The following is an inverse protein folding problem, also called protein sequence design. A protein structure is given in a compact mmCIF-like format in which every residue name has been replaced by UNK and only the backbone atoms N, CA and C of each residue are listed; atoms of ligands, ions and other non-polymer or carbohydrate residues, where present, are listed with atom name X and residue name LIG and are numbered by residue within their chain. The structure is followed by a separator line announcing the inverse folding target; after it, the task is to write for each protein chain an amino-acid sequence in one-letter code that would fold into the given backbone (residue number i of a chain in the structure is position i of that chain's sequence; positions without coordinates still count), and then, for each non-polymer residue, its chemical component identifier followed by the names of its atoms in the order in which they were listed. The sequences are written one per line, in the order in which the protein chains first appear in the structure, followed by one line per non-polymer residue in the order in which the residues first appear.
data_IF_679880159384
#
_entry.id   IF_679880159384
#
_cell.length_a   1.000
_cell.length_b   1.000
_cell.length_c   1.000
_cell.angle_alpha   90.00
_cell.angle_beta   90.00
_cell.angle_gamma   90.00
#
_symmetry.space_group_name_H-M   'P 1'
#
loop_
_entity.id
_entity.type
_entity.pdbx_description
1 polymer ?
#
# COMPACT_ATOMS: atom_id res chain seq x y z
N UNK A 1 -13.31 31.18 62.30
CA UNK A 1 -11.76 31.64 62.00
C UNK A 1 -11.18 29.97 61.90
N UNK A 2 -9.90 30.66 61.36
CA UNK A 2 -9.19 29.33 60.40
C UNK A 2 -8.84 28.14 60.70
N UNK A 3 -8.79 27.06 60.20
CA UNK A 3 -7.68 25.80 60.32
C UNK A 3 -7.83 24.59 61.33
N UNK A 4 -7.74 23.38 61.12
CA UNK A 4 -7.18 22.87 59.52
C UNK A 4 -7.53 21.14 59.56
N UNK A 5 -7.50 20.88 58.48
CA UNK A 5 -8.20 19.24 58.13
C UNK A 5 -6.25 18.96 57.81
N UNK A 6 -5.79 18.26 58.88
CA UNK A 6 -5.11 17.32 59.19
C UNK A 6 -5.32 15.86 57.87
N UNK A 7 -4.81 15.87 56.73
CA UNK A 7 -5.16 14.61 55.78
C UNK A 7 -3.78 13.92 56.90
N UNK A 8 -4.26 12.86 57.22
CA UNK A 8 -3.88 11.20 57.68
C UNK A 8 -4.60 10.20 58.14
N UNK A 9 -5.46 10.08 57.26
CA UNK A 9 -5.50 8.60 57.10
C UNK A 9 -5.68 7.77 56.09
N UNK A 10 -4.37 7.42 55.65
CA UNK A 10 -3.59 6.63 54.96
C UNK A 10 -4.57 5.24 55.31
N UNK A 11 -5.32 4.94 54.20
CA UNK A 11 -5.66 3.16 54.39
C UNK A 11 -4.87 2.57 53.62
N UNK A 12 -4.29 2.27 54.77
CA UNK A 12 -3.51 0.41 54.21
C UNK A 12 -4.11 -0.42 53.89
N UNK A 13 -4.63 -0.05 52.78
CA UNK A 13 -5.52 -1.27 52.20
C UNK A 13 -5.38 -1.43 50.82
N UNK A 14 -4.25 -0.31 50.49
CA UNK A 14 -4.35 -0.35 48.85
C UNK A 14 -2.46 -0.68 48.40
N UNK A 15 -2.08 -2.16 49.37
CA UNK A 15 -0.76 -2.67 49.05
C UNK A 15 -0.72 -4.00 48.12
N UNK A 16 -2.41 -4.48 47.85
CA UNK A 16 -2.29 -6.04 47.51
C UNK A 16 -3.16 -6.16 46.00
N UNK A 17 -4.20 -5.56 45.22
CA UNK A 17 -5.13 -5.82 44.36
C UNK A 17 -5.30 -4.40 43.75
N UNK A 18 -4.19 -3.46 43.45
CA UNK A 18 -4.26 -2.83 41.64
C UNK A 18 -4.10 -4.25 40.80
N UNK A 19 -5.42 -4.85 40.56
CA UNK A 19 -5.54 -5.47 39.45
C UNK A 19 -5.27 -5.06 38.58
N UNK A 20 -3.58 -5.13 37.71
CA UNK A 20 -3.58 -4.91 36.23
C UNK A 20 -5.10 -5.55 35.65
N UNK A 21 -5.92 -4.91 35.33
CA UNK A 21 -6.22 -5.88 34.38
C UNK A 21 -5.82 -5.99 33.32
N UNK A 22 -5.16 -7.33 33.12
CA UNK A 22 -4.44 -7.60 31.83
C UNK A 22 -4.79 -6.77 30.65
N UNK A 23 -4.76 -6.18 29.29
CA UNK A 23 -5.62 -5.62 28.46
C UNK A 23 -5.46 -6.47 27.70
N UNK A 24 -7.44 -6.86 27.72
CA UNK A 24 -7.57 -8.09 26.94
C UNK A 24 -7.75 -7.80 25.41
N UNK A 25 -6.79 -8.90 25.02
CA UNK A 25 -6.34 -8.44 23.33
C UNK A 25 -7.52 -8.81 22.72
N UNK A 26 -7.96 -7.75 21.97
CA UNK A 26 -9.26 -7.83 20.89
C UNK A 26 -8.72 -7.34 19.25
N UNK A 27 -9.72 -8.19 18.69
CA UNK A 27 -10.06 -8.27 17.17
C UNK A 27 -10.84 -7.30 17.21
N UNK A 28 -11.16 -6.25 15.93
CA UNK A 28 -12.23 -5.63 15.42
C UNK A 28 -11.91 -5.53 14.38
N UNK A 29 -13.21 -5.27 13.53
CA UNK A 29 -13.51 -4.58 12.22
C UNK A 29 -14.10 -3.68 12.10
N UNK A 30 -14.05 -2.77 11.20
CA UNK A 30 -14.54 -1.35 10.06
C UNK A 30 -14.19 -1.35 9.14
N UNK A 31 -15.62 -0.84 8.17
CA UNK A 31 -16.66 -0.28 9.12
C UNK A 31 -17.80 -1.82 9.39
N UNK A 32 -18.73 -1.75 10.13
CA UNK A 32 -20.14 -2.45 10.51
C UNK A 32 -20.68 -2.64 9.31
N UNK A 33 -20.84 -2.14 8.40
CA UNK A 33 -21.61 -1.85 7.07
C UNK A 33 -21.14 -1.08 5.85
N UNK A 34 -21.04 -1.94 4.57
CA UNK A 34 -20.92 -1.61 3.50
C UNK A 34 -21.93 -1.43 2.11
N UNK A 35 -22.25 -0.71 1.49
CA UNK A 35 -22.83 -1.31 0.48
C UNK A 35 -22.69 -0.33 -1.04
N UNK A 36 -22.40 -1.06 -1.49
CA UNK A 36 -21.86 -1.04 -3.08
C UNK A 36 -22.83 -1.32 -4.37
N UNK A 37 -22.37 -0.71 -5.72
CA UNK A 37 -23.04 -1.14 -6.81
C UNK A 37 -21.82 -2.19 -7.35
N UNK A 38 -22.21 -3.21 -7.89
CA UNK A 38 -21.35 -4.17 -8.86
C UNK A 38 -20.15 -3.48 -9.62
N UNK A 39 -19.58 -4.08 -9.74
CA UNK A 39 -17.83 -3.26 -10.65
C UNK A 39 -16.75 -2.73 -9.27
N UNK A 40 -17.56 -2.34 -8.02
CA UNK A 40 -16.94 -1.37 -6.78
C UNK A 40 -15.84 -1.86 -6.04
N UNK A 41 -15.29 -1.49 -5.20
CA UNK A 41 -14.37 -1.94 -4.46
C UNK A 41 -14.65 -1.89 -2.95
N UNK A 42 -14.76 -2.82 -2.42
CA UNK A 42 -15.07 -2.95 -0.97
C UNK A 42 -13.52 -2.64 0.07
N UNK A 43 -13.63 -1.86 1.41
CA UNK A 43 -12.52 -2.27 1.75
C UNK A 43 -13.16 -2.52 3.39
N UNK A 44 -12.73 -3.35 3.72
CA UNK A 44 -12.54 -3.61 5.60
C UNK A 44 -11.24 -3.37 6.21
N UNK A 45 -11.03 -3.17 7.21
CA UNK A 45 -10.10 -2.70 8.05
C UNK A 45 -9.97 -3.57 9.32
N UNK A 46 -9.21 -4.57 9.79
CA UNK A 46 -9.26 -5.24 10.44
C UNK A 46 -8.00 -4.63 11.36
N UNK A 47 -8.42 -4.11 13.04
CA UNK A 47 -7.45 -3.56 14.17
C UNK A 47 -7.51 -4.63 15.03
N UNK A 48 -5.95 -4.60 15.67
CA UNK A 48 -5.45 -5.80 16.48
C UNK A 48 -4.94 -4.92 17.75
N UNK A 49 -5.54 -5.53 19.09
CA UNK A 49 -4.57 -4.63 20.20
C UNK A 49 -3.73 -6.34 20.85
N UNK A 50 -2.67 -6.20 20.54
CA UNK A 50 -1.81 -7.31 21.03
C UNK A 50 -1.25 -6.61 22.26
N UNK A 51 -0.51 -7.29 23.20
CA UNK A 51 0.36 -7.18 23.83
C UNK A 51 1.96 -7.50 23.23
N UNK A 52 2.72 -6.34 22.83
CA UNK A 52 3.58 -6.59 22.49
C UNK A 52 4.95 -7.58 22.27
N UNK A 53 4.16 -8.82 22.59
CA UNK A 53 5.43 -9.72 23.08
C UNK A 53 6.08 -9.82 21.61
N UNK A 54 7.02 -9.35 21.31
CA UNK A 54 8.16 -8.80 19.62
C UNK A 54 8.25 -10.51 19.36
N UNK A 55 7.80 -11.38 19.69
CA UNK A 55 8.40 -12.76 18.54
C UNK A 55 7.39 -13.41 18.76
N UNK A 56 6.05 -13.00 19.26
CA UNK A 56 4.63 -14.04 18.41
C UNK A 56 4.41 -14.00 16.35
N UNK A 57 4.90 -14.71 16.34
CA UNK A 57 3.97 -15.14 15.04
C UNK A 57 2.93 -15.18 14.91
N UNK A 58 1.91 -14.58 14.13
CA UNK A 58 0.51 -14.54 13.70
C UNK A 58 -0.08 -14.29 12.38
N UNK A 59 -1.00 -15.03 12.20
CA UNK A 59 -1.75 -14.83 10.92
C UNK A 59 -2.68 -14.28 11.10
N UNK A 60 -3.88 -13.35 10.00
CA UNK A 60 -4.57 -12.73 10.08
C UNK A 60 -5.37 -13.47 8.99
N UNK A 61 -6.70 -13.89 9.09
CA UNK A 61 -7.57 -14.68 8.71
C UNK A 61 -9.16 -13.61 8.03
N UNK A 62 -9.54 -13.84 6.70
CA UNK A 62 -10.76 -13.07 6.48
C UNK A 62 -11.11 -14.06 6.29
N UNK A 63 -12.56 -13.78 6.83
CA UNK A 63 -13.89 -15.03 6.53
C UNK A 63 -15.28 -13.97 5.87
N UNK A 64 -15.94 -15.14 5.01
CA UNK A 64 -16.85 -14.80 4.66
C UNK A 64 -18.32 -15.68 4.82
N UNK A 65 -19.22 -15.18 5.83
CA UNK A 65 -20.62 -15.92 5.65
C UNK A 65 -21.26 -15.52 5.13
N UNK A 66 -22.46 -16.25 4.03
CA UNK A 66 -23.68 -15.92 3.71
C UNK A 66 -24.67 -16.67 4.62
N UNK A 67 -26.13 -16.38 4.18
CA UNK A 67 -27.33 -17.18 4.88
C UNK A 67 -27.34 -18.25 4.75
N UNK A 68 -26.74 -19.27 6.03
CA UNK A 68 -27.17 -20.54 5.67
C UNK A 68 -25.59 -21.08 5.33
N UNK A 69 -24.62 -20.86 4.82
CA UNK A 69 -23.41 -21.40 5.08
C UNK A 69 -22.61 -21.16 6.19
N UNK A 70 -21.62 -22.31 6.12
CA UNK A 70 -20.54 -22.07 6.88
C UNK A 70 -19.80 -20.92 6.96
N UNK A 71 -19.04 -19.99 7.55
CA UNK A 71 -17.82 -19.21 7.01
C UNK A 71 -16.76 -19.99 6.53
N UNK A 72 -16.73 -19.35 5.30
CA UNK A 72 -15.39 -19.60 4.29
C UNK A 72 -13.85 -18.69 4.57
N UNK A 73 -13.16 -18.90 4.86
CA UNK A 73 -11.63 -18.52 4.71
C UNK A 73 -11.44 -17.80 3.18
N UNK A 74 -11.24 -16.57 3.12
CA UNK A 74 -11.42 -16.03 1.85
C UNK A 74 -10.32 -15.48 1.22
N UNK A 75 -9.47 -15.15 2.46
CA UNK A 75 -7.62 -14.48 2.65
C UNK A 75 -6.91 -14.64 4.01
N UNK A 76 -5.55 -14.52 3.70
CA UNK A 76 -4.58 -14.83 4.62
C UNK A 76 -3.66 -13.53 4.33
N UNK A 77 -3.22 -12.90 5.89
CA UNK A 77 -1.78 -12.45 5.44
C UNK A 77 -0.63 -12.31 6.67
N UNK A 78 0.25 -13.03 6.65
CA UNK A 78 0.59 -13.09 7.77
C UNK A 78 1.36 -11.83 8.45
N UNK A 79 1.93 -11.52 9.72
CA UNK A 79 2.72 -10.71 10.14
C UNK A 79 3.91 -10.02 9.23
N UNK A 80 4.13 -10.81 8.78
CA UNK A 80 5.69 -10.85 7.98
C UNK A 80 5.34 -10.22 6.20
N UNK A 81 4.40 -10.12 5.80
CA UNK A 81 3.78 -9.89 4.79
C UNK A 81 3.38 -8.86 4.34
N UNK A 82 3.73 -7.97 3.91
CA UNK A 82 3.26 -6.31 3.99
C UNK A 82 2.46 -5.99 2.80
N UNK A 83 2.29 -7.33 1.97
CA UNK A 83 1.34 -6.96 0.81
C UNK A 83 1.06 -8.24 0.54
N UNK A 84 -0.25 -8.65 0.07
CA UNK A 84 -0.66 -9.87 -1.13
C UNK A 84 -1.75 -9.22 -2.03
N UNK A 85 -1.42 -10.04 -3.32
CA UNK A 85 -2.84 -9.58 -4.21
C UNK A 85 -3.00 -10.75 -4.93
N UNK A 86 -4.44 -11.33 -5.08
CA UNK A 86 -4.91 -11.80 -6.07
C UNK A 86 -5.49 -10.61 -6.70
N UNK A 87 -6.84 -11.83 -7.87
CA UNK A 87 -7.76 -11.49 -9.03
C UNK A 87 -8.99 -10.69 -8.47
N UNK A 88 -9.16 -11.24 -6.97
CA UNK A 88 -10.26 -10.81 -6.17
C UNK A 88 -9.49 -10.14 -5.23
N UNK A 89 -9.02 -9.97 -4.07
CA UNK A 89 -8.69 -9.48 -3.11
C UNK A 89 -7.05 -8.80 -3.37
N UNK A 90 -7.43 -7.71 -2.18
CA UNK A 90 -5.61 -6.93 -1.86
C UNK A 90 -5.87 -6.94 -0.46
N UNK A 91 -4.41 -6.99 0.09
CA UNK A 91 -4.05 -7.27 1.68
C UNK A 91 -3.16 -6.77 2.14
N UNK A 92 -3.44 -5.56 2.54
CA UNK A 92 -2.30 -4.39 3.46
C UNK A 92 -1.91 -4.91 4.39
N UNK A 93 -0.71 -4.89 5.11
CA UNK A 93 -0.68 -4.87 6.73
C UNK A 93 0.37 -3.54 7.01
N UNK A 94 -0.72 -2.94 8.15
CA UNK A 94 -0.16 -1.78 8.43
C UNK A 94 -0.47 -1.74 10.04
N UNK A 95 0.49 -3.20 10.73
CA UNK A 95 0.00 -3.65 12.12
C UNK A 95 0.31 -2.27 12.97
N UNK A 96 -0.90 -2.35 13.67
CA UNK A 96 -2.26 -3.01 14.24
C UNK A 96 -3.29 -3.22 12.93
N UNK A 97 -3.00 -1.94 12.22
CA UNK A 97 -4.33 -2.53 10.89
C UNK A 97 -4.47 -3.18 9.85
N UNK A 98 -4.71 -4.55 9.37
CA UNK A 98 -4.78 -4.86 8.49
C UNK A 98 -5.86 -4.46 7.44
N UNK A 99 -6.18 -4.55 5.94
CA UNK A 99 -7.24 -4.52 5.46
C UNK A 99 -7.10 -4.81 4.29
N UNK A 100 -8.57 -5.45 4.05
CA UNK A 100 -8.94 -5.95 2.81
C UNK A 100 -9.30 -5.69 1.81
N UNK A 101 -9.23 -5.57 0.31
CA UNK A 101 -9.95 -5.28 -0.62
C UNK A 101 -10.56 -6.03 -1.34
N UNK A 102 -11.95 -6.26 -1.80
CA UNK A 102 -12.37 -6.45 -2.39
C UNK A 102 -12.98 -6.04 -3.55
N UNK A 103 -12.44 -6.63 -4.72
CA UNK A 103 -12.35 -6.15 -6.02
C UNK A 103 -13.39 -6.73 -6.87
N UNK A 104 -13.69 -5.71 -8.18
CA UNK A 104 -14.35 -6.05 -9.01
C UNK A 104 -16.28 -6.77 -8.71
N UNK A 105 -16.71 -6.27 -7.23
CA UNK A 105 -18.00 -6.87 -6.81
C UNK A 105 -18.87 -7.17 -7.82
N UNK A 106 -19.53 -8.18 -7.24
CA UNK A 106 -20.68 -9.00 -7.87
C UNK A 106 -21.74 -9.09 -6.77
N UNK A 107 -23.18 -9.42 -7.09
CA UNK A 107 -24.38 -9.47 -6.18
C UNK A 107 -23.96 -10.91 -5.05
N UNK A 108 -23.17 -11.30 -5.69
CA UNK A 108 -22.93 -12.85 -4.66
C UNK A 108 -21.72 -12.52 -3.60
N UNK A 109 -21.06 -11.40 -3.91
CA UNK A 109 -19.86 -10.93 -2.61
C UNK A 109 -20.20 -10.42 -1.47
N UNK A 110 -22.23 -10.11 -1.65
CA UNK A 110 -22.88 -9.69 -0.92
C UNK A 110 -22.94 -11.00 1.21
N UNK A 111 -22.65 -10.56 1.76
CA UNK A 111 -22.49 -11.24 3.32
C UNK A 111 -21.76 -11.02 4.16
N UNK A 112 -21.96 -11.31 5.19
CA UNK A 112 -21.33 -11.41 6.99
C UNK A 112 -19.99 -11.11 6.54
N UNK A 113 -19.27 -10.66 6.90
CA UNK A 113 -17.40 -10.79 6.71
C UNK A 113 -17.01 -10.24 8.07
N UNK A 114 -15.90 -10.78 8.81
CA UNK A 114 -15.18 -10.68 9.69
C UNK A 114 -13.24 -10.88 9.67
N UNK A 115 -13.08 -11.00 10.88
CA UNK A 115 -11.39 -11.39 10.58
C UNK A 115 -11.07 -11.91 11.74
N UNK A 116 -10.13 -12.94 11.77
CA UNK A 116 -9.85 -13.75 12.50
C UNK A 116 -8.41 -13.70 12.83
N UNK A 117 -7.58 -13.69 14.01
CA UNK A 117 -6.38 -13.41 14.64
C UNK A 117 -5.71 -14.84 14.89
N UNK A 118 -4.70 -15.52 14.32
CA UNK A 118 -4.38 -17.07 15.08
C UNK A 118 -3.19 -16.47 15.46
N UNK A 119 -2.52 -17.19 16.80
CA UNK A 119 -1.45 -16.86 17.04
C UNK A 119 -0.85 -18.73 17.28
N UNK A 120 0.47 -18.41 16.67
CA UNK A 120 0.88 -19.92 16.47
C UNK A 120 1.39 -20.50 17.73
N UNK A 121 1.82 -19.96 19.07
CA UNK A 121 2.40 -20.24 20.73
C UNK A 121 1.04 -20.26 21.25
N UNK A 122 0.09 -19.96 20.93
CA UNK A 122 -0.95 -20.74 21.87
C UNK A 122 -2.48 -21.32 20.88
N UNK A 123 -1.45 -22.19 20.41
CA UNK A 123 -2.46 -23.13 19.22
C UNK A 123 -3.84 -23.57 19.37
N UNK A 124 -4.62 -22.97 20.34
CA UNK A 124 -6.23 -22.98 20.50
C UNK A 124 -6.78 -21.85 20.85
N UNK A 125 -6.16 -20.96 20.28
CA UNK A 125 -6.66 -19.29 20.84
C UNK A 125 -6.95 -18.12 19.23
N UNK A 126 -8.04 -18.80 18.50
CA UNK A 126 -8.60 -17.89 17.65
C UNK A 126 -9.19 -16.68 18.07
N UNK A 127 -8.80 -15.54 18.05
CA UNK A 127 -10.03 -14.26 18.04
C UNK A 127 -10.39 -13.83 17.09
N UNK A 128 -11.57 -13.46 16.97
CA UNK A 128 -12.35 -13.17 15.88
C UNK A 128 -13.22 -11.87 16.29
N UNK A 129 -12.91 -10.73 14.84
CA UNK A 129 -13.76 -9.75 15.14
C UNK A 129 -15.35 -9.94 15.78
N UNK A 130 -15.99 -8.61 15.74
CA UNK A 130 -17.35 -9.09 14.96
C UNK A 130 -17.70 -9.03 13.96
N UNK A 131 -18.66 -9.44 13.26
CA UNK A 131 -19.45 -8.96 11.84
C UNK A 131 -19.82 -7.96 11.43
N UNK A 132 -18.99 -7.95 10.05
CA UNK A 132 -19.36 -6.65 9.40
C UNK A 132 -20.62 -6.56 7.62
N UNK A 133 -21.34 -6.37 7.96
CA UNK A 133 -22.14 -6.34 6.26
C UNK A 133 -21.71 -6.00 5.13
N UNK A 134 -22.21 -6.33 3.86
CA UNK A 134 -21.17 -6.36 3.04
C UNK A 134 -22.71 -6.49 1.67
N UNK A 135 -23.52 -5.20 1.39
CA UNK A 135 -24.38 -5.20 0.18
C UNK A 135 -23.87 -4.64 -0.67
N UNK A 136 -23.99 -5.92 -1.82
CA UNK A 136 -23.79 -5.66 -3.46
C UNK A 136 -25.03 -5.61 -4.02
N UNK A 137 -25.64 -4.32 -4.89
CA UNK A 137 -26.86 -4.54 -5.53
C UNK A 137 -26.12 -4.11 -6.74
N UNK A 138 -27.20 -4.27 -7.79
CA UNK A 138 -26.69 -4.17 -9.28
C UNK A 138 -26.91 -2.63 -9.58
N UNK A 139 -25.65 -2.68 -10.61
CA UNK A 139 -25.65 -1.31 -11.16
C UNK A 139 -26.97 -0.80 -11.78
N UNK A 140 -27.61 0.22 -11.22
CA UNK A 140 -28.34 0.91 -12.12
C UNK A 140 -28.02 0.74 -13.82
N UNK A 141 -28.64 0.49 -14.30
CA UNK A 141 -29.29 -0.06 -15.51
C UNK A 141 -29.57 1.27 -16.19
N UNK A 142 -28.59 1.93 -16.78
CA UNK A 142 -29.16 3.08 -17.64
C UNK A 142 -29.63 2.90 -19.03
N UNK A 143 -31.17 2.89 -18.66
CA UNK A 143 -31.82 2.66 -19.61
C UNK A 143 -31.96 4.08 -20.73
N UNK A 144 -31.91 3.42 -21.71
CA UNK A 144 -31.43 4.69 -22.84
C UNK A 144 -32.75 5.45 -23.18
N UNK A 145 -34.19 5.74 -22.69
CA UNK A 145 -35.14 5.86 -22.62
C UNK A 145 -36.42 6.15 -21.41
N UNK A 146 -35.15 7.60 -20.94
CA UNK A 146 -36.13 8.80 -20.81
C UNK A 146 -34.95 9.90 -20.64
N UNK A 147 -34.83 10.99 -21.93
CA UNK A 147 -34.73 12.06 -21.60
C UNK A 147 -34.66 12.66 -20.49
N UNK A 148 -33.79 13.07 -19.75
CA UNK A 148 -34.23 14.26 -18.92
C UNK A 148 -34.13 15.42 -19.49
N UNK A 149 -35.66 16.00 -19.64
CA UNK A 149 -35.57 17.29 -19.84
C UNK A 149 -34.47 17.99 -19.24
N UNK A 150 -33.33 18.38 -20.13
CA UNK A 150 -32.07 19.23 -19.90
C UNK A 150 -32.92 20.29 -20.26
N UNK A 151 -33.30 21.23 -18.90
CA UNK A 151 -33.31 22.95 -19.52
C UNK A 151 -32.15 22.85 -19.42
N UNK A 152 -31.76 23.59 -20.95
CA UNK A 152 -30.61 24.19 -21.59
C UNK A 152 -30.16 25.18 -21.39
N UNK A 153 -30.02 24.91 -19.48
CA UNK A 153 -29.10 26.26 -18.79
C UNK A 153 -27.94 26.62 -19.53
N UNK A 154 -27.85 27.22 -20.52
CA UNK A 154 -26.91 27.75 -21.42
C UNK A 154 -25.13 27.79 -21.43
N UNK A 155 -24.72 26.87 -21.25
CA UNK A 155 -23.31 26.63 -21.12
C UNK A 155 -22.21 27.80 -21.65
N UNK A 156 -22.92 28.48 -22.88
CA UNK A 156 -22.14 29.60 -23.57
C UNK A 156 -21.33 30.33 -23.06
N UNK A 157 -22.14 31.21 -21.83
CA UNK A 157 -21.33 32.22 -21.45
C UNK A 157 -20.40 32.01 -20.66
N UNK A 158 -20.28 30.88 -19.91
CA UNK A 158 -18.80 30.66 -19.35
C UNK A 158 -17.72 29.98 -20.17
N UNK A 159 -18.05 29.42 -21.34
CA UNK A 159 -17.04 29.30 -22.13
C UNK A 159 -17.01 30.29 -23.26
N UNK A 160 -17.58 30.71 -23.82
CA UNK A 160 -17.57 32.49 -24.52
C UNK A 160 -16.76 33.29 -23.28
N UNK A 161 -16.61 33.62 -22.36
CA UNK A 161 -15.75 34.15 -21.21
C UNK A 161 -14.70 33.82 -20.85
N UNK A 162 -14.25 32.20 -20.57
CA UNK A 162 -13.26 32.11 -20.45
C UNK A 162 -12.26 31.82 -22.12
N UNK A 163 -12.97 31.93 -23.09
CA UNK A 163 -12.30 32.16 -24.67
C UNK A 163 -12.23 33.34 -24.87
N UNK A 164 -12.23 34.20 -24.33
CA UNK A 164 -12.41 35.69 -24.67
C UNK A 164 -11.02 36.22 -23.73
N UNK A 165 -10.82 35.43 -22.39
CA UNK A 165 -10.33 35.43 -21.47
C UNK A 165 -8.54 34.96 -22.06
N UNK A 166 -8.41 33.69 -22.57
CA UNK A 166 -7.41 33.16 -23.17
C UNK A 166 -7.12 33.67 -24.06
N UNK A 167 -7.62 34.23 -24.95
CA UNK A 167 -7.31 35.57 -26.10
C UNK A 167 -6.40 36.99 -25.81
N UNK A 168 -7.59 37.34 -24.71
CA UNK A 168 -6.64 38.76 -24.31
C UNK A 168 -5.71 38.62 -23.25
N UNK A 169 -5.18 37.23 -22.61
CA UNK A 169 -4.17 36.97 -22.06
C UNK A 169 -3.14 36.42 -23.28
N UNK A 170 -3.34 35.73 -24.47
CA UNK A 170 -2.48 35.45 -25.25
C UNK A 170 -1.73 37.17 -26.01
N UNK A 171 -2.84 37.72 -25.95
CA UNK A 171 -2.47 38.98 -27.16
C UNK A 171 -1.87 40.19 -26.04
N UNK A 172 -2.05 40.01 -24.85
CA UNK A 172 -0.99 40.71 -23.52
C UNK A 172 0.38 40.40 -23.77
N UNK A 173 0.56 38.86 -23.92
CA UNK A 173 1.94 38.09 -24.11
C UNK A 173 2.51 38.82 -25.25
N UNK A 174 2.05 38.23 -26.47
CA UNK A 174 2.16 38.96 -27.82
C UNK A 174 3.13 40.53 -27.79
N UNK A 175 1.67 41.51 -27.36
CA UNK A 175 2.25 42.81 -27.12
C UNK A 175 3.89 42.96 -26.09
N UNK A 176 3.84 42.33 -25.12
CA UNK A 176 5.18 42.33 -24.26
C UNK A 176 6.34 41.96 -25.06
N UNK A 177 5.86 40.47 -25.60
CA UNK A 177 7.45 39.82 -26.75
C UNK A 177 7.42 41.27 -27.71
N UNK A 178 6.59 42.09 -28.07
CA UNK A 178 6.95 42.81 -29.32
C UNK A 178 7.60 44.10 -28.64
N UNK A 179 7.07 44.05 -27.56
CA UNK A 179 7.59 45.64 -26.62
C UNK A 179 9.54 45.27 -26.24
N UNK A 180 9.72 44.35 -26.16
CA UNK A 180 10.64 43.59 -25.98
C UNK A 180 11.13 43.32 -26.50
N UNK A 181 11.19 42.98 -28.05
CA UNK A 181 12.02 43.18 -29.27
C UNK A 181 12.40 44.49 -29.63
N UNK A 182 11.18 45.63 -29.67
CA UNK A 182 11.23 46.94 -29.82
C UNK A 182 12.12 47.82 -29.18
N UNK A 183 12.41 47.00 -27.89
CA UNK A 183 13.37 47.60 -26.72
C UNK A 183 14.70 47.06 -26.74
N UNK A 184 14.78 45.95 -27.55
CA UNK A 184 16.11 45.07 -27.67
C UNK A 184 16.65 45.85 -29.07
N UNK A 185 15.49 45.91 -30.18
CA UNK A 185 16.11 46.50 -31.54
C UNK A 185 16.20 47.83 -31.31
N UNK A 186 15.52 48.93 -30.07
CA UNK A 186 15.87 50.09 -30.26
C UNK A 186 17.42 50.30 -29.13
N UNK A 187 17.43 49.28 -28.32
CA UNK A 187 18.95 49.34 -27.28
C UNK A 187 19.92 48.95 -28.47
N UNK A 188 19.72 47.89 -29.01
CA UNK A 188 20.97 47.33 -30.07
C UNK A 188 20.83 47.83 -31.47
N UNK A 189 20.87 49.36 -31.56
CA UNK A 189 21.54 49.84 -32.61
C UNK A 189 22.92 50.63 -32.43
N UNK A 190 24.09 49.21 -32.06
CA UNK A 190 25.63 49.01 -31.60
C UNK A 190 25.60 48.19 -31.36
N UNK A 191 26.35 47.37 -33.16
CA UNK A 191 27.40 46.06 -33.12
C UNK A 191 28.42 47.63 -32.77
N UNK A 192 28.88 46.57 -31.98
CA UNK A 192 30.89 46.78 -32.08
C UNK A 192 31.48 45.08 -32.02
N UNK A 193 31.09 44.47 -33.55
CA UNK A 193 32.25 43.63 -33.52
C UNK A 193 33.81 44.35 -33.85
N UNK A 194 34.90 43.77 -32.66
CA UNK A 194 36.40 44.81 -32.63
C UNK A 194 36.76 45.36 -31.90
N UNK A 195 37.88 45.10 -31.07
CA UNK A 195 38.81 45.78 -30.54
C UNK A 195 39.44 46.05 -29.50
N UNK A 196 40.52 45.51 -29.06
CA UNK A 196 41.42 46.19 -28.21
C UNK A 196 41.35 46.29 -26.63
N UNK A 197 41.84 45.21 -26.14
CA UNK A 197 43.28 44.63 -25.10
C UNK A 197 43.31 45.91 -23.72
N UNK A 198 43.53 45.86 -22.63
CA UNK A 198 45.09 45.00 -22.52
C UNK A 198 44.43 44.69 -20.91
N UNK A 199 45.54 43.19 -20.77
CA UNK A 199 45.77 42.19 -19.49
C UNK A 199 46.43 43.23 -18.16
N UNK A 200 46.86 42.72 -16.72
CA UNK A 200 47.76 40.98 -16.91
C UNK A 200 47.43 40.09 -15.74
N UNK A 201 47.82 38.60 -16.03
CA UNK A 201 48.23 38.04 -15.21
C UNK A 201 48.49 36.72 -15.75
N UNK A 202 49.15 35.93 -16.44
CA UNK A 202 49.94 34.96 -15.80
C UNK A 202 49.74 33.71 -15.55
N UNK A 203 50.22 32.31 -16.58
CA UNK A 203 50.90 31.89 -17.33
C UNK A 203 50.87 30.77 -18.34
N UNK A 204 50.92 30.76 -19.04
CA UNK A 204 51.40 29.51 -20.36
C UNK A 204 50.88 28.27 -19.88
N UNK A 205 50.22 27.29 -21.22
CA UNK A 205 50.85 27.11 -22.44
C UNK A 205 49.92 26.27 -23.41
N UNK A 206 49.61 26.20 -24.75
CA UNK A 206 48.99 25.33 -25.12
C UNK A 206 49.84 24.56 -27.05
N UNK A 207 50.03 23.46 -26.88
CA UNK A 207 51.20 23.17 -28.33
C UNK A 207 50.03 22.18 -29.33
N UNK A 208 49.51 22.29 -30.07
CA UNK A 208 49.30 21.89 -31.46
C UNK A 208 48.81 20.47 -31.55
N UNK A 209 48.10 20.39 -32.47
CA UNK A 209 47.87 19.49 -33.51
C UNK A 209 48.23 18.07 -33.96
N UNK A 210 47.29 16.78 -34.47
CA UNK A 210 46.74 16.14 -35.38
C UNK A 210 46.04 14.93 -35.15
N UNK A 211 44.92 14.56 -35.55
CA UNK A 211 43.91 13.26 -35.58
C UNK A 211 44.43 12.10 -36.24
N UNK A 212 44.05 10.76 -36.28
CA UNK A 212 42.84 10.24 -35.55
C UNK A 212 43.13 8.85 -35.16
N UNK A 213 42.89 8.44 -33.65
CA UNK A 213 42.60 7.25 -33.65
C UNK A 213 40.66 6.72 -33.15
N UNK A 214 40.22 5.60 -34.05
CA UNK A 214 39.08 5.24 -33.39
C UNK A 214 39.50 4.60 -32.04
N UNK A 215 38.64 4.90 -31.06
CA UNK A 215 39.01 3.70 -29.65
C UNK A 215 37.47 3.24 -29.87
N UNK A 216 37.25 1.80 -29.71
CA UNK A 216 35.78 1.42 -29.49
C UNK A 216 35.82 1.19 -27.97
N UNK A 217 34.59 1.64 -27.29
CA UNK A 217 34.23 1.52 -26.06
C UNK A 217 34.33 -0.37 -25.60
N UNK A 218 35.25 -0.90 -25.29
CA UNK A 218 34.84 -1.93 -24.53
C UNK A 218 34.50 -2.29 -23.28
N UNK A 219 33.09 -2.59 -22.84
CA UNK A 219 32.44 -2.25 -21.40
C UNK A 219 33.53 -3.13 -20.49
N UNK A 220 34.34 -2.76 -19.53
CA UNK A 220 34.84 -3.32 -18.36
C UNK A 220 33.96 -4.22 -17.24
N UNK A 221 33.78 -5.54 -17.34
CA UNK A 221 33.23 -6.62 -16.86
C UNK A 221 34.12 -6.81 -15.30
N UNK A 222 33.87 -6.49 -14.32
CA UNK A 222 34.51 -6.16 -13.00
C UNK A 222 33.94 -7.55 -12.19
N UNK A 223 35.15 -8.94 -12.44
CA UNK A 223 34.88 -10.22 -11.43
C UNK A 223 35.18 -9.89 -10.28
N UNK A 224 33.75 -9.93 -9.79
CA UNK A 224 34.13 -9.98 -8.07
C UNK A 224 34.73 -11.61 -7.20
N UNK A 225 35.94 -11.56 -6.59
CA UNK A 225 36.63 -12.78 -6.39
C UNK A 225 35.57 -12.70 -4.80
N UNK A 226 35.18 -13.95 -4.93
CA UNK A 226 34.92 -14.36 -3.32
C UNK A 226 36.03 -14.73 -2.40
N UNK A 227 36.16 -14.26 -1.28
CA UNK A 227 36.64 -14.44 0.13
C UNK A 227 36.59 -15.94 0.34
N UNK A 228 36.96 -17.25 0.00
CA UNK A 228 36.72 -18.14 0.40
C UNK A 228 37.75 -18.79 1.34
N UNK A 229 37.81 -18.39 3.13
CA UNK A 229 38.94 -18.80 4.20
C UNK A 229 38.82 -20.17 3.75
N UNK A 230 39.73 -20.21 3.76
CA UNK A 230 40.76 -22.08 3.93
C UNK A 230 40.42 -22.25 5.15
N UNK A 231 40.17 -23.06 6.03
CA UNK A 231 40.31 -23.48 6.79
C UNK A 231 40.45 -25.69 6.25
N UNK A 232 41.89 -26.29 6.18
CA UNK A 232 42.43 -27.08 5.69
C UNK A 232 41.51 -28.53 6.48
N UNK A 233 41.11 -29.56 6.24
CA UNK A 233 41.72 -30.78 5.65
C UNK A 233 40.96 -32.10 5.54
N UNK A 234 41.05 -32.57 4.29
CA UNK A 234 40.58 -33.89 3.56
C UNK A 234 39.58 -34.37 3.55
N UNK A 235 39.77 -34.86 2.53
CA UNK A 235 38.22 -35.67 1.54
C UNK A 235 39.05 -36.92 1.59
N UNK A 236 38.11 -38.15 1.65
CA UNK A 236 37.47 -38.92 0.40
C UNK A 236 36.38 -39.21 0.65
N UNK A 237 35.62 -39.73 -0.47
CA UNK A 237 34.54 -40.38 -1.18
C UNK A 237 33.41 -41.02 0.06
N UNK A 238 32.02 -40.80 -0.11
CA UNK A 238 31.24 -41.33 -0.59
C UNK A 238 30.32 -40.53 -0.87
N UNK A 239 29.65 -40.98 -2.05
CA UNK A 239 28.25 -39.57 -2.83
C UNK A 239 26.64 -40.63 -1.36
N UNK A 240 26.19 -39.35 -1.57
CA UNK A 240 24.72 -39.57 -0.58
C UNK A 240 23.79 -39.65 -1.71
N UNK A 241 23.69 -41.10 -1.74
CA UNK A 241 22.19 -41.70 -2.54
C UNK A 241 21.06 -40.64 -2.24
N UNK A 242 20.31 -40.20 -2.95
CA UNK A 242 19.36 -39.29 -2.77
C UNK A 242 18.16 -40.12 -1.83
N UNK A 243 18.20 -40.18 -0.74
CA UNK A 243 16.66 -40.98 0.17
C UNK A 243 15.62 -39.68 0.21
N UNK A 244 14.75 -39.92 -1.16
CA UNK A 244 13.59 -39.42 -0.96
C UNK A 244 12.96 -40.66 -0.46
N UNK A 245 12.10 -39.79 1.21
CA UNK A 245 11.30 -40.75 2.01
C UNK A 245 10.06 -40.29 1.34
N UNK A 246 9.25 -41.10 1.00
CA UNK A 246 7.56 -40.66 0.70
C UNK A 246 7.17 -41.51 1.49
N UNK A 247 5.62 -40.82 2.37
CA UNK A 247 5.04 -41.32 3.33
C UNK A 247 3.60 -41.49 2.59
N UNK A 248 3.17 -42.38 3.54
CA UNK A 248 1.89 -43.02 2.55
C UNK A 248 0.60 -42.64 3.28
N UNK A 249 -0.11 -41.54 3.25
CA UNK A 249 -1.49 -41.48 3.92
C UNK A 249 -2.57 -42.03 3.53
N UNK A 250 -3.41 -42.84 5.04
CA UNK A 250 -4.19 -43.84 4.61
C UNK A 250 -5.47 -43.22 5.67
N UNK A 251 -6.54 -43.23 4.74
CA UNK A 251 -7.60 -42.35 5.40
C UNK A 251 -8.51 -43.90 5.83
N UNK A 252 -9.06 -43.77 7.15
CA UNK A 252 -10.23 -44.34 7.94
C UNK A 252 -11.26 -44.17 6.77
N UNK A 253 -11.97 -45.80 6.43
CA UNK A 253 -13.44 -45.86 5.92
C UNK A 253 -14.29 -45.62 6.57
N UNK A 254 -15.39 -44.47 5.98
CA UNK A 254 -16.42 -44.10 6.50
C UNK A 254 -17.01 -44.81 6.76
N UNK A 255 -18.00 -45.00 8.04
CA UNK A 255 -19.14 -46.04 8.62
C UNK A 255 -20.00 -45.39 7.98
N UNK A 256 -20.94 -46.65 7.47
CA UNK A 256 -22.26 -46.07 6.90
C UNK A 256 -23.29 -45.87 7.32
N UNK A 257 -24.17 -44.61 7.29
CA UNK A 257 -24.96 -43.93 7.96
C UNK A 257 -26.15 -44.69 8.04
N UNK A 258 -26.53 -45.47 9.19
CA UNK A 258 -27.73 -46.12 9.25
C UNK A 258 -29.04 -44.92 9.62
N UNK A 259 -29.64 -45.19 8.26
CA UNK A 259 -31.11 -44.37 8.77
C UNK A 259 -31.92 -44.49 9.78
N UNK A 260 -31.80 -43.75 10.83
CA UNK A 260 -32.93 -43.87 11.91
C UNK A 260 -34.49 -43.88 11.09
N UNK A 261 -35.59 -44.86 12.13
CA UNK A 261 -36.77 -45.09 11.47
C UNK A 261 -37.64 -44.65 12.83
#
# INVERSE_FOLDING_TARGET
LHRGVTVSEICACCNHACALFPLSQTVTIFPSVLTFHEGGIATFSCNISMESDSGSEYSLNWYKETNHSQARKIAEISQTSPMMKTEKYRLTNHTPVFKIEILNLHQNDSGSYYCGLITFFEPNKVMESSRSQLMVTAAPEMNPTEEPEIEEGNPSEHIKAMLLGILLLAGVVLLLIFGYLTITYRRGGTIPLGAMQIQPGTRDQPCEEKPPVVSVSTVDYGVLEFQRDQCTHVLPETRPADQTEYATIIFPEEKPVTPER
#
